data_IF_717105281040
#
_entry.id   IF_717105281040
#
_cell.length_a   1.000
_cell.length_b   1.000
_cell.length_c   1.000
_cell.angle_alpha   90.00
_cell.angle_beta   90.00
_cell.angle_gamma   90.00
#
_symmetry.space_group_name_H-M   'P 1'
#
loop_
_entity.id
_entity.type
_entity.pdbx_description
1 polymer ?
#
# COMPACT_ATOMS: atom_id res chain seq x y z
N UNK A 1 0.86 17.32 -12.66
CA UNK A 1 1.25 15.78 -12.29
C UNK A 1 1.48 15.03 -13.10
N UNK A 2 2.74 14.60 -13.64
CA UNK A 2 3.14 13.32 -14.75
C UNK A 2 2.39 11.90 -14.53
N UNK A 3 2.75 11.53 -15.76
CA UNK A 3 1.84 10.44 -15.85
C UNK A 3 2.94 8.96 -15.35
N UNK A 4 2.16 8.22 -14.76
CA UNK A 4 3.36 6.88 -13.65
C UNK A 4 4.03 6.07 -14.92
N UNK A 5 4.69 5.84 -14.80
CA UNK A 5 5.61 4.81 -15.74
C UNK A 5 5.38 3.40 -16.12
N UNK A 6 5.38 2.76 -16.79
CA UNK A 6 4.79 1.33 -16.93
C UNK A 6 5.72 0.65 -16.18
N UNK A 7 5.14 -0.36 -15.29
CA UNK A 7 5.72 -1.31 -14.48
C UNK A 7 5.67 -2.51 -15.41
N UNK A 8 6.74 -3.62 -15.16
CA UNK A 8 6.18 -5.08 -15.42
C UNK A 8 5.56 -5.93 -14.88
N UNK A 9 5.18 -6.62 -15.44
CA UNK A 9 4.12 -8.00 -13.89
C UNK A 9 5.17 -7.95 -13.03
N UNK A 10 5.84 -8.97 -13.36
CA UNK A 10 7.55 -9.41 -12.65
C UNK A 10 7.65 -8.33 -11.33
N UNK A 11 8.14 -7.01 -12.12
CA UNK A 11 8.77 -6.07 -11.19
C UNK A 11 7.41 -5.76 -10.39
N UNK A 12 6.22 -5.68 -10.50
CA UNK A 12 4.81 -5.28 -9.79
C UNK A 12 4.56 -6.10 -8.59
N UNK A 13 5.44 -7.69 -9.03
CA UNK A 13 5.26 -8.16 -7.86
C UNK A 13 6.00 -8.69 -7.11
N UNK A 14 7.13 -8.43 -7.55
CA UNK A 14 8.65 -8.05 -6.41
C UNK A 14 8.67 -6.76 -5.74
N UNK A 15 7.73 -5.55 -5.56
CA UNK A 15 7.72 -4.44 -5.23
C UNK A 15 6.23 -4.65 -4.45
N UNK A 16 5.39 -5.48 -4.44
CA UNK A 16 4.45 -5.84 -3.70
C UNK A 16 4.94 -6.80 -2.61
N UNK A 17 5.84 -7.35 -3.10
CA UNK A 17 6.08 -8.35 -1.92
C UNK A 17 7.45 -7.77 -0.54
N UNK A 18 7.87 -6.72 -1.18
CA UNK A 18 8.50 -5.79 -1.02
C UNK A 18 8.53 -5.08 0.34
N UNK A 19 6.95 -4.34 -0.33
CA UNK A 19 6.65 -3.42 0.42
C UNK A 19 5.66 -3.99 1.18
N UNK A 20 4.84 -5.31 1.21
CA UNK A 20 3.85 -6.13 2.29
C UNK A 20 4.95 -6.60 3.08
N UNK A 21 6.48 -6.97 3.12
CA UNK A 21 7.16 -7.93 4.03
C UNK A 21 7.55 -6.53 4.73
N UNK A 22 8.01 -5.60 3.97
CA UNK A 22 8.30 -4.11 5.42
C UNK A 22 7.26 -3.86 5.94
N UNK A 23 5.59 -3.71 5.93
CA UNK A 23 5.11 -3.40 6.83
C UNK A 23 4.38 -4.56 7.53
N UNK A 24 4.73 -5.52 7.23
CA UNK A 24 4.45 -6.42 8.19
C UNK A 24 5.11 -6.52 9.38
N UNK A 25 6.10 -5.89 9.05
CA UNK A 25 7.79 -5.40 9.99
C UNK A 25 7.55 -4.19 10.64
N UNK A 26 6.61 -3.53 10.74
CA UNK A 26 6.42 -2.30 10.85
C UNK A 26 5.03 -2.51 12.40
N UNK A 27 4.60 -3.65 12.39
CA UNK A 27 2.99 -4.04 12.90
C UNK A 27 3.39 -4.48 14.16
N UNK A 28 2.58 -3.51 15.28
CA UNK A 28 3.07 -4.05 16.76
C UNK A 28 2.05 -4.87 17.26
N UNK A 29 2.59 -6.40 18.02
CA UNK A 29 1.96 -7.32 18.23
C UNK A 29 0.84 -6.77 19.49
N UNK A 30 -0.05 -7.06 20.00
CA UNK A 30 -1.06 -6.45 20.59
C UNK A 30 -1.63 -5.41 20.59
N UNK A 31 -1.18 -4.24 19.86
CA UNK A 31 -1.91 -3.75 19.02
C UNK A 31 -2.52 -3.65 17.78
N UNK A 32 -1.62 -3.86 16.84
CA UNK A 32 -2.09 -4.33 15.40
C UNK A 32 -2.74 -5.68 15.26
N UNK A 33 -2.31 -6.80 15.99
CA UNK A 33 -2.43 -7.88 15.78
C UNK A 33 -2.20 -8.43 17.33
N UNK A 34 -2.88 -9.87 17.19
CA UNK A 34 -2.74 -10.95 18.28
C UNK A 34 -1.37 -12.37 17.87
N UNK A 35 -1.95 -12.63 16.53
CA UNK A 35 -1.19 -13.61 16.27
C UNK A 35 -1.22 -13.56 14.64
N UNK A 36 -1.84 -12.64 14.20
CA UNK A 36 -1.33 -12.44 12.40
C UNK A 36 -2.05 -13.29 11.42
N UNK A 37 -3.15 -14.38 12.35
CA UNK A 37 -4.27 -15.29 11.77
C UNK A 37 -4.97 -14.79 10.55
N UNK A 38 -4.76 -15.17 8.98
CA UNK A 38 -5.53 -14.44 7.74
C UNK A 38 -5.15 -13.46 7.78
N UNK A 39 -3.96 -12.70 8.30
CA UNK A 39 -3.50 -11.77 7.47
C UNK A 39 -3.65 -11.13 5.96
N UNK A 40 -4.16 -10.22 5.42
CA UNK A 40 -3.96 -10.25 4.18
C UNK A 40 -3.64 -8.59 3.38
N UNK A 41 -2.43 -8.66 2.55
CA UNK A 41 -2.60 -7.51 1.97
C UNK A 41 -3.37 -6.77 0.97
N UNK A 42 -4.00 -5.73 1.05
CA UNK A 42 -4.75 -5.34 -0.65
C UNK A 42 -4.28 -4.07 -0.88
N UNK A 43 -3.50 -3.49 -2.11
CA UNK A 43 -3.34 -2.57 -2.83
C UNK A 43 -4.22 -1.72 -3.72
N UNK A 44 -4.41 -0.58 -3.16
CA UNK A 44 -5.50 0.56 -4.22
C UNK A 44 -4.46 0.86 -5.41
N UNK A 45 -2.98 1.35 -5.47
CA UNK A 45 -2.39 1.84 -6.27
C UNK A 45 -0.60 1.45 -6.31
N UNK A 46 -0.29 0.98 -7.34
CA UNK A 46 1.18 0.84 -7.56
C UNK A 46 1.37 1.63 -8.55
N UNK A 47 2.60 2.68 -8.61
CA UNK A 47 3.05 3.39 -9.88
C UNK A 47 4.58 3.53 -9.70
N UNK A 48 5.26 3.48 -10.41
CA UNK A 48 6.54 3.83 -11.09
C UNK A 48 6.47 5.74 -11.12
N UNK A 49 7.19 6.41 -10.40
CA UNK A 49 7.87 7.67 -10.91
C UNK A 49 8.80 8.11 -9.99
N UNK A 50 9.58 8.76 -11.13
CA UNK A 50 11.31 9.28 -11.08
C UNK A 50 11.83 8.38 -10.53
N UNK A 51 11.57 6.80 -10.90
CA UNK A 51 11.97 5.59 -10.45
C UNK A 51 12.10 5.37 -8.94
N UNK A 52 10.98 5.91 -9.03
CA UNK A 52 10.48 4.93 -6.89
C UNK A 52 9.32 4.83 -7.44
N UNK A 53 8.97 4.10 -6.51
CA UNK A 53 7.67 3.67 -6.05
C UNK A 53 6.94 4.21 -5.35
N UNK A 54 5.44 4.40 -5.42
CA UNK A 54 4.69 5.43 -5.19
C UNK A 54 3.33 4.50 -5.29
N UNK A 55 3.15 4.25 -3.72
CA UNK A 55 1.90 3.22 -3.47
C UNK A 55 0.77 3.74 -2.41
N UNK A 56 -0.31 3.05 -2.22
CA UNK A 56 -1.12 3.06 -1.37
C UNK A 56 -1.62 1.44 -0.80
N UNK A 57 -1.74 0.88 0.25
CA UNK A 57 -2.15 -0.28 0.43
C UNK A 57 -2.53 -0.57 1.65
N UNK A 58 -3.00 -1.34 2.32
CA UNK A 58 -3.55 -1.86 4.02
C UNK A 58 -3.54 -3.70 4.45
N UNK A 59 -2.49 -3.34 5.34
CA UNK A 59 -2.84 -4.47 5.96
C UNK A 59 -3.96 -5.14 6.73
N UNK A 60 -4.98 -5.92 6.33
CA UNK A 60 -5.88 -6.41 7.17
C UNK A 60 -5.40 -8.17 8.30
N UNK A 61 -5.57 -7.45 9.62
CA UNK A 61 -5.08 -8.51 10.40
C UNK A 61 -6.32 -9.28 11.37
N UNK A 62 -6.18 -9.70 12.24
CA UNK A 62 -6.95 -10.51 13.27
C UNK A 62 -7.39 -9.08 13.95
N UNK A 63 -6.94 -7.93 14.38
CA UNK A 63 -7.58 -7.25 14.87
C UNK A 63 -7.99 -5.11 14.19
N UNK A 64 -6.89 -5.18 13.47
CA UNK A 64 -7.74 -4.41 12.83
C UNK A 64 -7.00 -3.86 11.49
N UNK A 65 -7.15 -2.90 10.50
CA UNK A 65 -6.67 -2.82 9.32
C UNK A 65 -6.04 -1.44 9.54
N UNK A 66 -4.21 -1.53 8.96
CA UNK A 66 -3.67 -0.88 9.20
C UNK A 66 -3.24 -0.58 7.46
N UNK A 67 -3.17 1.22 7.61
CA UNK A 67 -2.60 1.81 6.23
C UNK A 67 -1.36 1.87 5.85
N UNK A 68 -0.67 2.34 4.94
CA UNK A 68 0.27 2.46 4.46
C UNK A 68 0.41 3.09 3.12
N UNK A 69 1.45 4.05 2.79
CA UNK A 69 1.94 4.60 1.42
C UNK A 69 3.35 4.46 1.90
N UNK A 70 3.75 4.52 0.11
CA UNK A 70 4.88 3.92 -0.21
C UNK A 70 5.01 5.63 -0.89
N UNK A 71 6.30 6.52 -0.47
CA UNK A 71 6.35 7.76 -1.17
C UNK A 71 7.43 7.98 -1.43
N UNK A 72 8.27 8.28 -2.37
CA UNK A 72 9.90 8.85 -2.61
C UNK A 72 10.46 8.57 -1.93
N UNK A 73 10.37 6.72 -1.95
CA UNK A 73 11.44 5.52 -1.66
C UNK A 73 10.98 5.38 -0.15
N UNK A 74 10.53 6.11 0.42
CA UNK A 74 9.66 5.51 1.87
C UNK A 74 8.27 5.00 1.83
N UNK A 75 8.62 4.09 2.79
CA UNK A 75 7.28 3.62 3.30
C UNK A 75 6.74 4.08 4.74
N UNK A 76 5.50 4.81 4.93
CA UNK A 76 4.97 5.37 6.12
C UNK A 76 3.61 4.54 6.24
N UNK A 77 3.40 4.35 7.23
CA UNK A 77 2.02 3.84 8.31
C UNK A 77 1.39 5.27 8.64
N UNK A 78 -0.51 5.04 8.09
CA UNK A 78 -0.84 6.34 8.73
C UNK A 78 -1.17 6.25 9.44
N UNK A 79 -1.90 7.44 9.90
CA UNK A 79 -2.38 7.94 11.31
C UNK A 79 -3.80 6.84 11.67
N UNK A 80 -3.86 6.63 13.02
CA UNK A 80 -5.16 5.60 12.80
C UNK A 80 -7.08 6.30 12.48
N UNK A 81 -6.50 7.87 12.59
CA UNK A 81 -7.54 8.37 11.56
C UNK A 81 -7.90 8.45 10.37
N UNK A 82 -6.84 7.63 9.15
CA UNK A 82 -6.90 7.20 8.02
C UNK A 82 -8.00 6.08 8.00
N UNK A 83 -9.23 6.07 7.07
CA UNK A 83 -10.27 5.22 6.72
C UNK A 83 -10.20 4.48 5.63
N UNK A 84 -10.76 3.65 5.85
CA UNK A 84 -11.16 2.52 4.91
C UNK A 84 -11.88 3.87 3.51
N UNK A 85 -12.66 5.01 4.21
CA UNK A 85 -13.43 6.14 2.96
C UNK A 85 -12.55 6.83 2.24
N UNK A 86 -11.50 7.32 2.99
CA UNK A 86 -10.20 7.85 2.75
C UNK A 86 -8.99 6.80 1.72
N UNK A 87 -8.88 5.54 1.90
CA UNK A 87 -8.48 4.91 1.03
C UNK A 87 -9.15 4.90 -0.44
N UNK A 88 -9.94 4.48 -0.39
CA UNK A 88 -11.06 4.30 -1.72
C UNK A 88 -10.96 5.57 -2.02
N UNK A 89 -11.28 6.81 -1.46
CA UNK A 89 -11.38 7.91 -2.29
C UNK A 89 -10.19 7.98 -3.13
N UNK A 90 -8.81 8.51 -2.12
CA UNK A 90 -7.73 8.20 -2.64
C UNK A 90 -7.00 7.21 -3.60
N UNK A 91 -7.68 5.95 -3.75
CA UNK A 91 -7.52 4.99 -4.98
C UNK A 91 -8.18 5.43 -6.07
N UNK A 92 -9.42 5.77 -5.94
CA UNK A 92 -9.94 6.13 -7.29
C UNK A 92 -9.32 7.51 -7.93
N UNK A 93 -9.35 8.11 -7.38
CA UNK A 93 -8.56 9.35 -7.59
C UNK A 93 -6.94 9.18 -8.60
N UNK A 94 -6.53 8.37 -7.66
CA UNK A 94 -4.88 8.30 -8.31
C UNK A 94 -4.96 7.05 -9.68
N UNK A 95 -6.67 5.76 -9.83
CA UNK A 95 -6.74 5.77 -10.66
C UNK A 95 -6.88 5.97 -11.97
N UNK A 96 -7.84 7.46 -11.36
CA UNK A 96 -8.77 8.19 -12.91
C UNK A 96 -7.63 9.30 -13.51
N UNK A 97 -6.55 9.61 -12.68
CA UNK A 97 -5.28 10.23 -12.93
C UNK A 97 -4.13 9.54 -13.91
N UNK A 98 -3.57 8.19 -13.30
CA UNK A 98 -2.98 7.55 -13.78
C UNK A 98 -3.34 6.37 -14.89
N UNK A 99 -4.85 5.87 -14.62
CA UNK A 99 -5.31 4.73 -14.89
C UNK A 99 -5.03 3.38 -14.66
N UNK A 100 -5.60 2.62 -14.71
CA UNK A 100 -5.22 1.18 -14.45
C UNK A 100 -3.86 0.49 -14.01
N UNK A 101 -3.38 0.01 -13.18
CA UNK A 101 -2.10 -0.31 -12.74
C UNK A 101 -2.35 -1.81 -12.43
N UNK A 102 -3.22 -2.52 -12.62
CA UNK A 102 -3.54 -3.86 -12.53
C UNK A 102 -3.00 -4.95 -13.92
#
# INVERSE_FOLDING_TARGET
MEKAEKISAEQMNEVKETLANTAVSELEQGEDFEKLDYTTVEFGYIYLRDGKYESLFKIITDKKTVFFAAQKGSLMRLQDSFTEGHFQATTEQMLAFHGDWK
#
